data_IF_785543488816
#
_entry.id   IF_785543488816
#
_cell.length_a   1.000
_cell.length_b   1.000
_cell.length_c   1.000
_cell.angle_alpha   90.00
_cell.angle_beta   90.00
_cell.angle_gamma   90.00
#
_symmetry.space_group_name_H-M   'P 1'
#
loop_
_entity.id
_entity.type
_entity.pdbx_description
1 polymer ?
#
# COMPACT_ATOMS: atom_id res chain seq x y z
N UNK A 1 -19.49 -11.26 16.15
CA UNK A 1 -18.78 -11.51 14.69
C UNK A 1 -17.35 -11.83 14.39
N UNK A 2 -16.90 -12.60 15.95
CA UNK A 2 -15.86 -13.13 15.53
C UNK A 2 -15.50 -14.41 14.74
N UNK A 3 -16.82 -15.20 14.58
CA UNK A 3 -17.35 -16.39 14.17
C UNK A 3 -17.04 -17.08 13.26
N UNK A 4 -17.33 -16.01 11.88
CA UNK A 4 -17.70 -15.95 10.39
C UNK A 4 -16.52 -16.51 9.64
N UNK A 5 -15.46 -15.21 10.19
CA UNK A 5 -14.29 -15.29 9.87
C UNK A 5 -13.24 -16.55 9.62
N UNK A 6 -12.83 -17.34 10.89
CA UNK A 6 -12.09 -18.68 10.99
C UNK A 6 -12.93 -19.57 9.71
N UNK A 7 -14.40 -19.67 9.34
CA UNK A 7 -14.96 -20.80 8.40
C UNK A 7 -14.71 -20.17 7.28
N UNK A 8 -14.25 -19.44 6.39
CA UNK A 8 -14.11 -18.86 5.44
C UNK A 8 -12.15 -19.18 4.93
N UNK A 9 -11.41 -19.10 6.00
CA UNK A 9 -10.18 -18.91 5.75
C UNK A 9 -9.97 -20.66 5.52
N UNK A 10 -10.60 -21.25 6.43
CA UNK A 10 -9.81 -23.01 6.07
C UNK A 10 -10.02 -23.51 4.81
N UNK A 11 -10.28 -23.06 3.55
CA UNK A 11 -10.49 -23.67 2.63
C UNK A 11 -9.21 -23.31 1.53
N UNK A 12 -7.95 -22.82 2.28
CA UNK A 12 -7.03 -22.74 1.04
C UNK A 12 -5.51 -22.81 1.52
N UNK A 13 -5.66 -23.16 2.77
CA UNK A 13 -4.06 -23.35 2.76
C UNK A 13 -3.37 -24.33 4.55
N UNK A 14 -3.26 -25.52 4.29
CA UNK A 14 -3.19 -26.40 5.23
C UNK A 14 -1.58 -26.25 5.27
N UNK A 15 -1.04 -25.63 6.46
CA UNK A 15 -0.07 -25.92 6.26
C UNK A 15 0.84 -27.30 7.67
N UNK A 16 0.97 -28.63 7.23
CA UNK A 16 0.98 -29.93 7.93
C UNK A 16 1.92 -29.58 8.46
N UNK A 17 3.39 -28.95 8.34
CA UNK A 17 4.18 -29.42 8.99
C UNK A 17 4.92 -27.89 9.65
N UNK A 18 5.64 -27.96 10.70
CA UNK A 18 6.37 -27.23 11.31
C UNK A 18 7.39 -26.19 10.38
N UNK A 19 8.26 -27.15 9.53
CA UNK A 19 9.20 -26.50 8.83
C UNK A 19 8.48 -25.84 7.25
N UNK A 20 7.59 -25.87 7.16
CA UNK A 20 6.38 -25.37 6.32
C UNK A 20 6.33 -24.03 7.14
N UNK A 21 5.54 -23.86 7.70
CA UNK A 21 5.33 -22.89 8.54
C UNK A 21 6.65 -21.73 8.84
N UNK A 22 7.48 -22.56 9.30
CA UNK A 22 8.74 -21.68 9.42
C UNK A 22 9.25 -20.97 7.96
N UNK A 23 9.17 -21.65 7.06
CA UNK A 23 9.90 -21.51 5.64
C UNK A 23 9.09 -20.58 4.94
N UNK A 24 7.21 -20.69 5.48
CA UNK A 24 6.63 -19.86 5.07
C UNK A 24 6.96 -17.98 5.63
N UNK A 25 7.15 -18.35 6.70
CA UNK A 25 7.56 -16.84 7.20
C UNK A 25 8.88 -16.19 6.90
N UNK A 26 9.43 -16.84 6.58
CA UNK A 26 10.76 -16.55 5.81
C UNK A 26 10.95 -16.05 4.30
N UNK A 27 9.85 -16.70 3.85
CA UNK A 27 9.75 -16.54 2.03
C UNK A 27 8.74 -14.98 2.13
N UNK A 28 8.23 -14.63 3.13
CA UNK A 28 7.11 -13.80 2.99
C UNK A 28 7.73 -12.69 3.21
N UNK A 29 9.10 -12.41 4.01
CA UNK A 29 10.04 -11.46 4.12
C UNK A 29 9.24 -10.96 5.39
N UNK A 30 8.42 -11.48 6.21
CA UNK A 30 7.96 -10.62 7.33
C UNK A 30 8.98 -10.05 8.43
N UNK A 31 8.89 -8.65 8.93
CA UNK A 31 10.07 -8.37 9.83
C UNK A 31 9.34 -8.89 10.85
N UNK A 32 10.47 -9.11 12.00
CA UNK A 32 10.47 -9.56 13.34
C UNK A 32 9.52 -8.28 14.06
N UNK A 33 10.09 -7.24 13.79
CA UNK A 33 8.98 -6.27 14.28
C UNK A 33 7.67 -6.28 14.41
N UNK A 34 7.08 -6.82 12.76
CA UNK A 34 5.64 -6.62 13.12
C UNK A 34 5.00 -8.00 13.38
N UNK A 35 5.68 -9.21 13.85
CA UNK A 35 5.54 -10.70 13.98
C UNK A 35 5.27 -10.56 14.93
N UNK A 36 6.23 -9.31 16.23
CA UNK A 36 6.22 -8.97 17.74
C UNK A 36 5.06 -8.45 17.84
N UNK A 37 4.25 -7.11 17.54
CA UNK A 37 3.40 -6.63 17.11
C UNK A 37 1.82 -7.33 17.20
N UNK A 38 2.06 -8.65 16.06
CA UNK A 38 0.89 -9.36 16.03
C UNK A 38 0.38 -10.28 17.63
N UNK A 39 1.92 -11.19 18.05
CA UNK A 39 2.06 -11.81 19.01
C UNK A 39 1.51 -10.76 20.38
N UNK A 40 1.89 -9.48 20.58
CA UNK A 40 1.70 -8.71 21.50
C UNK A 40 0.04 -8.78 21.53
N UNK A 41 -0.37 -8.30 20.42
CA UNK A 41 -1.88 -8.04 20.15
C UNK A 41 -2.84 -9.58 20.79
N UNK A 42 -2.11 -10.21 20.53
CA UNK A 42 -2.98 -11.91 21.41
C UNK A 42 -2.61 -11.90 22.42
N UNK A 43 -1.74 -11.53 23.16
CA UNK A 43 -1.21 -11.54 24.54
C UNK A 43 -0.57 -12.65 24.40
N UNK A 44 0.41 -12.80 23.27
CA UNK A 44 1.10 -13.94 23.10
C UNK A 44 2.71 -13.99 23.29
N UNK A 45 3.50 -14.75 24.07
CA UNK A 45 5.00 -14.18 24.26
C UNK A 45 5.94 -14.14 22.98
N UNK A 46 6.67 -13.07 23.42
CA UNK A 46 7.75 -12.46 21.53
C UNK A 46 8.84 -13.58 22.26
N UNK A 47 9.30 -14.40 21.33
CA UNK A 47 10.64 -14.94 21.41
C UNK A 47 11.72 -13.49 21.13
N UNK A 48 12.77 -14.37 21.52
CA UNK A 48 14.19 -13.84 21.48
C UNK A 48 14.73 -13.80 20.10
N UNK A 49 14.66 -12.37 19.77
CA UNK A 49 15.55 -12.36 18.08
C UNK A 49 16.97 -12.93 17.77
N UNK A 50 16.47 -14.15 17.55
CA UNK A 50 17.82 -14.68 17.88
C UNK A 50 17.57 -15.80 16.03
N UNK A 51 18.48 -16.96 16.20
CA UNK A 51 18.18 -17.40 14.50
C UNK A 51 17.07 -18.42 14.35
N UNK A 52 16.44 -19.01 15.94
CA UNK A 52 15.39 -19.66 16.14
C UNK A 52 13.55 -18.63 16.22
N UNK A 53 14.03 -17.35 15.79
CA UNK A 53 13.43 -16.85 15.73
C UNK A 53 11.64 -16.98 15.17
N UNK A 54 11.74 -17.35 14.12
CA UNK A 54 10.68 -17.71 12.91
C UNK A 54 10.50 -19.28 13.84
N UNK A 55 11.53 -20.34 13.91
CA UNK A 55 10.74 -21.44 14.06
C UNK A 55 9.82 -21.40 15.07
N UNK A 56 10.46 -21.10 16.49
CA UNK A 56 9.30 -20.77 17.59
C UNK A 56 8.40 -19.44 17.73
N UNK A 57 8.61 -18.58 16.39
CA UNK A 57 6.90 -18.39 16.18
C UNK A 57 5.75 -19.24 15.75
N UNK A 58 6.57 -20.14 14.29
CA UNK A 58 5.86 -20.81 14.08
C UNK A 58 5.40 -22.12 15.05
N UNK A 59 5.99 -22.49 15.85
CA UNK A 59 5.39 -23.59 16.95
C UNK A 59 4.17 -22.99 17.86
N UNK A 60 4.41 -21.59 18.15
CA UNK A 60 3.65 -21.31 19.17
C UNK A 60 2.30 -20.96 18.66
N UNK A 61 2.38 -20.11 17.19
CA UNK A 61 0.90 -20.09 16.56
C UNK A 61 0.18 -21.62 16.41
N UNK A 62 -1.51 -21.80 17.16
CA UNK A 62 -1.87 -22.44 16.10
C UNK A 62 -2.62 -22.07 14.23
N UNK A 63 -2.72 -22.71 13.61
CA UNK A 63 -3.22 -22.84 12.34
C UNK A 63 -3.89 -21.70 12.42
N UNK A 64 -4.81 -21.44 12.88
CA UNK A 64 -5.66 -20.37 12.53
C UNK A 64 -5.09 -18.84 12.63
N UNK A 65 -4.15 -18.57 13.78
CA UNK A 65 -3.56 -17.26 14.17
C UNK A 65 -1.78 -17.23 13.36
N UNK A 66 -1.72 -18.47 12.46
CA UNK A 66 -0.89 -18.42 11.66
C UNK A 66 -1.68 -18.13 10.24
N UNK A 67 -2.45 -18.93 9.83
CA UNK A 67 -3.33 -18.57 8.86
C UNK A 67 -3.18 -16.75 9.43
N UNK A 68 -3.74 -16.46 10.06
CA UNK A 68 -4.30 -14.49 10.46
C UNK A 68 -3.25 -14.01 10.54
N UNK A 69 -1.99 -14.62 10.72
CA UNK A 69 -0.54 -13.55 10.59
C UNK A 69 0.17 -13.46 8.76
N UNK A 70 -0.56 -14.59 8.13
CA UNK A 70 0.59 -14.62 6.93
C UNK A 70 -0.78 -13.81 6.17
N UNK A 71 -1.86 -14.07 6.58
CA UNK A 71 -2.99 -12.80 5.50
C UNK A 71 -2.51 -11.98 6.32
N UNK A 72 -2.24 -11.04 7.28
CA UNK A 72 -2.66 -9.78 7.88
C UNK A 72 -1.47 -8.93 7.49
N UNK A 73 -0.24 -9.57 7.24
CA UNK A 73 0.98 -9.13 6.64
C UNK A 73 1.73 -9.57 5.35
N UNK A 74 1.17 -10.70 5.04
CA UNK A 74 1.92 -11.11 3.60
C UNK A 74 1.68 -10.69 2.76
N UNK A 75 1.12 -9.27 2.54
CA UNK A 75 1.10 -7.68 1.79
C UNK A 75 1.46 -6.45 2.57
N UNK A 76 1.27 -6.29 3.57
CA UNK A 76 0.88 -5.33 4.60
C UNK A 76 2.41 -5.40 5.27
N UNK A 77 3.01 -4.60 4.62
CA UNK A 77 4.52 -4.17 5.09
C UNK A 77 4.71 -2.54 5.32
N UNK A 78 5.31 -2.38 5.95
CA UNK A 78 6.11 -0.72 5.68
C UNK A 78 6.05 -0.27 4.17
N UNK A 79 4.90 0.36 3.96
CA UNK A 79 4.28 0.34 2.57
C UNK A 79 4.12 1.80 2.21
N UNK A 80 4.21 1.63 0.86
CA UNK A 80 4.16 2.97 0.08
C UNK A 80 3.03 2.07 -0.54
N UNK A 81 1.82 3.01 -0.65
CA UNK A 81 0.25 2.43 -1.37
C UNK A 81 0.59 3.22 -2.25
N UNK A 82 0.85 3.13 -3.82
CA UNK A 82 0.49 4.34 -5.56
C UNK A 82 -1.20 3.83 -5.96
N UNK A 83 -1.97 4.55 -5.37
CA UNK A 83 -2.98 4.54 -6.03
C UNK A 83 -3.43 5.09 -7.26
N UNK A 84 -3.51 3.81 -8.50
CA UNK A 84 -4.37 4.23 -9.47
C UNK A 84 -5.65 3.90 -9.65
N UNK A 85 -6.42 5.03 -10.80
CA UNK A 85 -7.72 4.64 -11.33
C UNK A 85 -8.00 3.46 -12.84
N UNK A 86 -8.39 2.62 -12.88
CA UNK A 86 -8.49 2.16 -14.25
C UNK A 86 -10.62 1.51 -14.46
N UNK A 87 -10.40 2.72 -15.16
CA UNK A 87 -11.88 3.01 -15.39
C UNK A 87 -12.69 1.58 -16.13
N UNK A 88 -13.64 0.92 -15.19
CA UNK A 88 -14.49 -0.32 -16.02
C UNK A 88 -13.72 -1.69 -15.24
N UNK A 89 -12.74 -1.51 -14.58
CA UNK A 89 -12.37 -2.19 -14.21
C UNK A 89 -13.32 -3.10 -12.90
N UNK A 90 -14.15 -2.18 -12.31
CA UNK A 90 -15.27 -3.17 -11.53
C UNK A 90 -16.48 -3.77 -11.89
N UNK A 91 -16.68 -3.50 -13.33
CA UNK A 91 -17.53 -4.32 -14.08
C UNK A 91 -16.68 -5.37 -14.81
N UNK A 92 -15.60 -5.85 -14.27
CA UNK A 92 -14.83 -7.05 -15.22
C UNK A 92 -14.63 -8.35 -13.82
N UNK A 93 -14.52 -9.21 -13.64
CA UNK A 93 -14.78 -10.57 -13.10
C UNK A 93 -13.28 -10.79 -12.90
N UNK A 94 -13.00 -11.35 -11.57
CA UNK A 94 -11.77 -11.55 -10.70
C UNK A 94 -10.58 -12.00 -11.39
N UNK A 95 -11.82 -13.33 -12.07
CA UNK A 95 -11.11 -14.82 -12.07
C UNK A 95 -10.23 -14.26 -13.78
N UNK A 96 -11.31 -13.65 -15.15
CA UNK A 96 -10.96 -13.31 -15.85
C UNK A 96 -9.63 -12.43 -15.73
N UNK A 97 -9.53 -11.02 -14.81
CA UNK A 97 -8.68 -10.55 -14.94
C UNK A 97 -7.48 -11.70 -14.31
N UNK A 98 -7.23 -12.00 -13.55
CA UNK A 98 -6.24 -13.33 -13.07
C UNK A 98 -5.26 -13.62 -14.25
N UNK A 99 -6.53 -14.45 -14.87
CA UNK A 99 -5.74 -15.48 -16.11
C UNK A 99 -5.21 -14.38 -17.27
N UNK A 100 -5.91 -13.09 -17.31
CA UNK A 100 -5.46 -12.71 -18.63
C UNK A 100 -3.99 -11.61 -18.18
N UNK A 101 -4.08 -11.79 -16.52
CA UNK A 101 -2.45 -11.28 -16.38
C UNK A 101 -1.56 -12.18 -15.95
N UNK A 102 -1.78 -13.83 -15.56
CA UNK A 102 -0.84 -14.59 -15.66
C UNK A 102 -0.77 -15.27 -16.75
N UNK A 103 -1.31 -15.51 -18.07
CA UNK A 103 -1.11 -15.35 -19.46
C UNK A 103 -0.20 -14.37 -20.05
N UNK A 104 0.01 -13.05 -19.47
CA UNK A 104 0.62 -11.88 -20.34
C UNK A 104 2.09 -11.84 -19.23
N UNK A 105 1.88 -11.80 -18.05
CA UNK A 105 3.27 -11.45 -17.58
C UNK A 105 4.29 -12.67 -17.48
N UNK A 106 5.42 -12.49 -17.79
CA UNK A 106 6.31 -13.93 -17.60
C UNK A 106 6.97 -14.47 -15.87
N UNK A 107 7.00 -15.31 -15.73
CA UNK A 107 7.23 -16.22 -14.47
C UNK A 107 8.57 -15.37 -14.14
N UNK A 108 9.16 -15.43 -13.10
CA UNK A 108 10.67 -15.64 -12.20
C UNK A 108 11.51 -16.25 -13.46
N UNK A 109 11.04 -17.33 -13.57
CA UNK A 109 12.01 -18.42 -14.52
C UNK A 109 12.48 -17.64 -16.00
N UNK A 110 11.05 -17.24 -16.67
CA UNK A 110 11.56 -16.45 -17.74
C UNK A 110 11.86 -15.61 -17.80
N UNK A 111 12.86 -14.92 -17.24
CA UNK A 111 13.24 -13.21 -16.97
C UNK A 111 14.82 -13.32 -15.73
N UNK A 112 15.38 -14.82 -16.26
CA UNK A 112 16.60 -15.18 -15.69
C UNK A 112 18.14 -14.28 -15.48
N UNK A 113 18.08 -13.25 -16.33
CA UNK A 113 18.75 -12.12 -15.71
C UNK A 113 18.43 -10.52 -16.05
N UNK A 114 17.25 -10.15 -16.66
CA UNK A 114 16.74 -9.08 -16.84
C UNK A 114 16.12 -8.04 -15.61
N UNK A 115 17.33 -7.12 -15.47
CA UNK A 115 17.00 -5.79 -14.61
C UNK A 115 15.53 -5.08 -14.73
N UNK A 116 15.08 -4.86 -13.93
CA UNK A 116 13.76 -4.08 -14.18
C UNK A 116 12.76 -4.39 -14.92
N UNK A 117 12.52 -5.54 -14.89
CA UNK A 117 11.11 -6.40 -16.03
C UNK A 117 10.80 -6.83 -14.95
N UNK A 118 9.31 -6.32 -14.55
CA UNK A 118 8.26 -7.08 -13.83
C UNK A 118 8.10 -8.35 -14.44
N UNK A 119 7.88 -9.41 -13.43
CA UNK A 119 7.12 -10.78 -13.59
C UNK A 119 5.86 -11.44 -12.61
N UNK A 120 5.56 -11.88 -12.82
CA UNK A 120 4.07 -12.96 -11.69
C UNK A 120 4.87 -13.80 -10.72
N UNK A 121 5.34 -13.45 -9.55
CA UNK A 121 5.70 -14.17 -8.69
C UNK A 121 4.55 -14.83 -8.00
N UNK A 122 3.36 -14.60 -7.84
CA UNK A 122 2.66 -15.05 -6.84
C UNK A 122 1.27 -14.40 -7.42
N UNK A 123 -0.17 -14.94 -7.06
CA UNK A 123 -1.61 -14.78 -7.54
C UNK A 123 -2.63 -15.16 -6.84
N UNK A 124 -3.17 -14.90 -6.09
CA UNK A 124 -4.24 -14.99 -5.22
C UNK A 124 -5.40 -14.15 -4.68
N UNK A 125 -6.79 -15.17 -5.01
CA UNK A 125 -7.83 -14.04 -4.74
C UNK A 125 -8.17 -14.58 -3.64
N UNK A 126 -8.54 -13.64 -2.16
CA UNK A 126 -9.04 -13.42 -1.17
C UNK A 126 -9.92 -12.30 -0.75
N UNK A 127 -11.28 -12.94 -0.36
CA UNK A 127 -12.08 -12.12 -0.03
C UNK A 127 -12.48 -11.00 -0.92
N UNK A 128 -13.14 -11.14 -2.22
CA UNK A 128 -13.41 -10.13 -3.06
C UNK A 128 -12.34 -8.78 -3.73
N UNK A 129 -10.99 -9.74 -3.13
CA UNK A 129 -10.14 -9.01 -3.37
C UNK A 129 -8.73 -10.17 -4.51
N UNK A 130 -8.57 -9.43 -5.45
CA UNK A 130 -7.41 -9.73 -6.62
C UNK A 130 -5.74 -9.54 -6.02
N UNK A 131 -4.94 -10.26 -5.43
CA UNK A 131 -3.58 -9.35 -4.87
C UNK A 131 -2.96 -10.16 -6.15
N UNK A 132 -2.02 -9.52 -6.76
CA UNK A 132 -0.77 -9.99 -7.90
C UNK A 132 0.70 -9.11 -6.99
N UNK A 133 1.72 -10.41 -6.85
CA UNK A 133 2.65 -10.14 -6.41
C UNK A 133 3.69 -10.28 -7.58
N UNK A 134 4.08 -8.60 -7.86
CA UNK A 134 5.19 -8.47 -8.96
C UNK A 134 6.37 -8.98 -8.47
N UNK A 135 7.15 -9.65 -8.93
CA UNK A 135 8.86 -9.13 -8.68
C UNK A 135 9.50 -8.68 -9.93
N UNK A 136 10.46 -7.87 -9.70
CA UNK A 136 11.76 -7.40 -10.31
C UNK A 136 13.03 -7.24 -10.18
N UNK A 137 14.13 -7.63 -10.65
CA UNK A 137 15.50 -7.42 -10.67
C UNK A 137 15.80 -6.39 -10.34
N UNK A 138 16.68 -5.48 -9.12
CA UNK A 138 17.74 -4.23 -9.06
C UNK A 138 18.60 -4.32 -9.25
N UNK A 139 19.70 -3.73 -9.45
CA UNK A 139 21.17 -3.57 -9.29
C UNK A 139 21.46 -2.71 -7.77
N UNK A 140 21.75 -3.30 -6.74
CA UNK A 140 22.20 -2.12 -5.79
C UNK A 140 23.93 -1.73 -5.82
N UNK A 141 24.36 -0.85 -6.13
CA UNK A 141 25.65 -0.61 -5.57
C UNK A 141 25.88 -0.44 -4.14
N UNK A 142 26.34 -1.52 -4.64
CA UNK A 142 27.48 -1.98 -2.64
C UNK A 142 28.79 -1.65 -2.96
N UNK A 143 29.43 -0.59 -2.41
CA UNK A 143 30.96 -0.28 -2.03
C UNK A 143 31.48 -1.05 -1.06
N UNK A 144 32.19 -1.85 -1.47
CA UNK A 144 32.92 -2.48 -0.36
C UNK A 144 33.60 -2.04 0.80
N UNK A 145 33.71 -1.52 2.05
CA UNK A 145 34.66 -0.58 3.05
C UNK A 145 35.84 -0.53 2.63
N UNK A 146 36.36 -1.87 2.37
CA UNK A 146 37.94 -2.44 2.82
C UNK A 146 38.55 -2.04 1.82
N UNK A 147 37.68 -2.63 -0.07
CA UNK A 147 38.55 -2.26 -0.92
C UNK A 147 38.36 -0.84 -1.85
N UNK A 148 37.14 -0.75 -1.38
CA UNK A 148 36.63 0.79 -2.29
C UNK A 148 35.76 0.50 -3.81
N UNK A 149 35.64 -1.00 -4.20
CA UNK A 149 35.34 -1.54 -5.01
C UNK A 149 34.03 -1.48 -5.17
N UNK A 150 33.20 -1.19 -5.99
CA UNK A 150 31.67 -1.49 -6.25
C UNK A 150 31.56 -3.00 -7.03
N UNK A 151 30.84 -3.68 -6.16
CA UNK A 151 30.54 -4.93 -6.31
C UNK A 151 28.70 -4.56 -6.57
N UNK A 152 28.34 -4.77 -7.37
CA UNK A 152 26.53 -5.09 -7.82
C UNK A 152 25.72 -5.92 -7.70
N UNK A 153 25.29 -5.88 -6.42
CA UNK A 153 24.66 -6.89 -6.13
C UNK A 153 23.14 -6.93 -6.80
N UNK A 154 22.97 -8.40 -7.58
CA UNK A 154 21.06 -8.17 -8.00
C UNK A 154 20.21 -8.38 -6.56
N UNK A 155 19.32 -7.84 -6.56
CA UNK A 155 18.23 -7.73 -5.28
C UNK A 155 17.10 -7.42 -6.42
N UNK A 156 16.50 -8.86 -5.25
CA UNK A 156 14.54 -9.05 -5.84
C UNK A 156 14.14 -7.82 -5.36
N UNK A 157 13.24 -7.45 -5.76
CA UNK A 157 12.49 -6.61 -4.93
C UNK A 157 10.64 -7.09 -5.62
N UNK A 158 9.83 -6.53 -5.01
CA UNK A 158 8.48 -6.53 -5.29
C UNK A 158 7.25 -5.78 -4.83
N UNK A 159 6.66 -5.84 -6.06
CA UNK A 159 4.69 -4.59 -5.81
C UNK A 159 3.93 -5.83 -5.49
N UNK A 160 3.23 -5.27 -4.83
CA UNK A 160 2.01 -5.95 -4.59
C UNK A 160 1.02 -5.13 -5.27
N UNK A 161 0.30 -5.76 -6.33
CA UNK A 161 -1.15 -4.95 -6.83
C UNK A 161 -2.55 -5.58 -5.85
N UNK A 162 -3.46 -5.16 -5.66
CA UNK A 162 -4.40 -5.11 -5.29
C UNK A 162 -5.77 -4.56 -5.95
N UNK A 163 -6.64 -5.33 -6.47
CA UNK A 163 -8.18 -5.27 -7.40
C UNK A 163 -9.02 -5.63 -6.18
N UNK A 164 -9.61 -4.62 -6.16
CA UNK A 164 -11.54 -4.74 -5.48
C UNK A 164 -12.06 -5.06 -6.42
N UNK A 165 -12.92 -6.29 -6.49
CA UNK A 165 -14.21 -6.69 -6.96
C UNK A 165 -15.18 -5.35 -7.41
N UNK A 166 -15.52 -4.32 -6.67
CA UNK A 166 -16.49 -3.37 -6.89
C UNK A 166 -16.15 -1.88 -6.70
N UNK A 167 -14.66 -1.81 -7.18
CA UNK A 167 -13.71 -0.58 -7.16
C UNK A 167 -13.29 -0.58 -8.38
N UNK A 168 -12.70 0.85 -9.45
CA UNK A 168 -11.70 0.95 -10.24
C UNK A 168 -10.59 1.22 -9.53
N UNK A 169 -10.81 1.88 -8.75
CA UNK A 169 -9.34 2.10 -7.36
C UNK A 169 -8.58 0.73 -7.17
N UNK A 170 -7.36 1.03 -7.74
CA UNK A 170 -6.61 -0.01 -7.83
C UNK A 170 -5.42 0.43 -6.87
N UNK A 171 -4.73 -0.86 -5.55
CA UNK A 171 -3.27 -0.12 -5.55
C UNK A 171 -2.20 -0.96 -5.25
N UNK A 172 -1.05 -0.05 -5.96
CA UNK A 172 -0.18 -0.88 -6.59
C UNK A 172 1.15 -0.41 -5.41
N UNK A 173 1.27 -1.47 -4.23
CA UNK A 173 2.03 -1.12 -3.13
C UNK A 173 3.46 -1.34 -3.58
N UNK A 174 4.64 -0.54 -3.08
CA UNK A 174 5.71 -0.30 -3.46
C UNK A 174 6.22 0.94 -3.52
N UNK A 175 7.76 0.78 -3.00
CA UNK A 175 8.46 2.54 -2.69
C UNK A 175 9.42 3.19 -4.15
N UNK A 176 8.98 2.23 -5.21
CA UNK A 176 9.62 2.07 -6.63
C UNK A 176 8.46 3.11 -7.60
N UNK A 177 8.05 3.87 -7.55
CA UNK A 177 7.25 4.73 -8.09
C UNK A 177 7.02 4.67 -9.42
N UNK A 178 8.04 4.20 -9.95
CA UNK A 178 8.07 4.07 -11.91
C UNK A 178 7.82 3.10 -11.95
N UNK A 179 8.60 1.81 -11.34
CA UNK A 179 8.09 0.46 -10.98
C UNK A 179 6.34 -0.12 -11.07
N UNK A 180 5.99 1.19 -10.03
CA UNK A 180 4.19 1.17 -9.75
C UNK A 180 3.85 1.26 -10.56
N UNK A 181 4.04 2.08 -11.91
CA UNK A 181 3.52 2.86 -13.01
C UNK A 181 3.58 1.74 -14.05
N UNK A 182 4.79 0.55 -14.29
CA UNK A 182 5.25 -0.06 -14.86
C UNK A 182 4.15 -0.77 -14.86
N UNK A 183 4.07 -1.83 -13.81
CA UNK A 183 3.27 -2.27 -13.32
C UNK A 183 1.92 -1.81 -13.49
N UNK A 184 1.35 -1.47 -13.40
CA UNK A 184 -0.14 -0.50 -13.56
C UNK A 184 -0.49 -0.74 -15.52
N UNK A 185 0.84 -0.39 -15.81
CA UNK A 185 0.81 -0.26 -17.28
C UNK A 185 0.50 -1.93 -17.84
N UNK A 186 1.28 -3.04 -17.54
CA UNK A 186 1.29 -4.31 -17.60
C UNK A 186 -0.38 -4.43 -17.07
N UNK A 187 -0.65 -4.36 -15.90
CA UNK A 187 -2.45 -5.14 -15.88
C UNK A 187 -3.28 -4.41 -16.58
N UNK A 188 -3.33 -3.10 -17.41
CA UNK A 188 -4.34 -2.28 -18.20
C UNK A 188 -3.58 -2.86 -19.32
N UNK A 189 -2.75 -3.17 -19.82
CA UNK A 189 -2.28 -4.16 -20.73
C UNK A 189 -2.95 -5.23 -21.15
N UNK A 190 -2.73 -6.04 -20.01
CA UNK A 190 -3.33 -7.68 -19.59
C UNK A 190 -4.73 -7.39 -19.96
N UNK A 191 -5.54 -6.81 -19.18
CA UNK A 191 -7.29 -6.56 -19.30
C UNK A 191 -7.13 -5.66 -20.74
N UNK A 192 -6.47 -5.78 -21.52
CA UNK A 192 -7.20 -4.95 -23.22
C UNK A 192 -7.51 -3.23 -22.89
N UNK A 193 -7.05 -2.09 -22.01
CA UNK A 193 -7.12 -1.47 -22.00
C UNK A 193 -6.02 -0.16 -22.20
N UNK A 194 -5.71 -0.18 -23.39
CA UNK A 194 -4.51 0.80 -23.86
C UNK A 194 -4.55 1.97 -23.58
N UNK A 195 -5.86 2.66 -23.85
CA UNK A 195 -5.77 4.33 -23.84
C UNK A 195 -5.87 4.86 -22.66
N UNK A 196 -4.55 5.81 -22.72
CA UNK A 196 -4.12 6.74 -20.98
C UNK A 196 -5.27 7.14 -21.23
N UNK A 197 -6.79 7.83 -21.15
CA UNK A 197 -7.78 7.84 -20.50
C UNK A 197 -8.24 7.38 -19.78
N UNK A 198 -8.04 5.51 -19.99
CA UNK A 198 -8.64 5.11 -19.10
C UNK A 198 -8.12 4.08 -17.92
N UNK A 199 -6.33 5.19 -17.93
CA UNK A 199 -5.78 4.81 -16.50
C UNK A 199 -5.18 6.05 -16.00
N UNK A 200 -5.69 6.56 -14.64
CA UNK A 200 -5.44 7.83 -14.35
C UNK A 200 -4.78 7.92 -12.75
N UNK A 201 -3.97 8.66 -12.47
CA UNK A 201 -3.73 8.70 -10.97
C UNK A 201 -5.32 9.53 -10.10
N UNK A 202 -5.62 9.02 -9.40
CA UNK A 202 -6.85 9.73 -8.21
C UNK A 202 -6.37 10.93 -7.86
N UNK A 203 -7.46 11.87 -8.29
CA UNK A 203 -7.20 13.37 -8.16
C UNK A 203 -7.62 13.59 -6.25
N UNK A 204 -6.46 14.15 -5.41
CA UNK A 204 -6.32 14.28 -4.36
C UNK A 204 -6.75 15.91 -3.61
N UNK A 205 -7.32 16.51 -4.36
CA UNK A 205 -7.06 18.21 -4.67
C UNK A 205 -8.51 18.33 -3.74
N UNK A 206 -8.47 19.94 -3.51
CA UNK A 206 -8.88 20.98 -2.23
C UNK A 206 -10.42 19.94 -2.00
N UNK A 207 -11.13 19.49 -2.98
CA UNK A 207 -12.64 18.91 -2.54
C UNK A 207 -12.18 17.27 -1.98
N UNK A 208 -11.76 16.65 -2.36
CA UNK A 208 -11.24 15.47 -1.60
C UNK A 208 -10.50 15.94 -0.35
N UNK A 209 -9.48 16.59 -0.18
CA UNK A 209 -8.99 17.64 1.30
C UNK A 209 -10.20 17.99 2.06
N UNK A 210 -11.31 18.29 1.66
CA UNK A 210 -12.55 18.51 2.55
C UNK A 210 -13.48 17.98 2.95
N UNK A 211 -13.41 16.89 2.64
CA UNK A 211 -14.23 15.93 2.60
C UNK A 211 -13.26 14.67 3.76
N UNK A 212 -12.44 14.78 3.60
CA UNK A 212 -10.80 13.72 3.71
C UNK A 212 -11.37 13.91 5.28
N UNK A 213 -10.68 15.67 5.58
CA UNK A 213 -10.52 15.88 6.70
C UNK A 213 -11.37 16.22 7.90
N UNK A 214 -12.86 15.45 7.52
CA UNK A 214 -14.07 15.41 8.18
C UNK A 214 -13.76 14.22 8.34
N UNK A 215 -13.51 13.28 8.53
CA UNK A 215 -13.04 11.91 8.53
C UNK A 215 -11.75 11.49 9.53
N UNK A 216 -10.91 12.19 9.68
CA UNK A 216 -9.37 12.12 10.21
C UNK A 216 -9.78 12.93 11.54
N UNK A 217 -9.15 11.78 12.42
CA UNK A 217 -8.99 12.53 13.74
C UNK A 217 -8.34 12.99 14.32
N UNK A 218 -6.94 13.17 14.03
CA UNK A 218 -5.85 14.01 14.08
C UNK A 218 -4.70 14.47 13.16
N UNK A 219 -4.35 15.61 12.59
CA UNK A 219 -3.00 15.56 12.31
C UNK A 219 -1.88 16.12 12.61
N UNK A 220 -0.96 15.31 13.12
CA UNK A 220 0.42 15.25 14.26
C UNK A 220 1.64 16.00 13.44
N UNK A 221 1.72 16.42 12.60
CA UNK A 221 2.50 17.02 11.64
C UNK A 221 2.14 17.53 10.52
N UNK A 222 2.74 18.66 10.49
CA UNK A 222 2.03 19.72 9.11
C UNK A 222 3.59 20.65 8.74
N UNK A 223 3.49 20.68 7.31
CA UNK A 223 4.91 21.11 6.42
C UNK A 223 3.83 21.87 5.93
N UNK A 224 3.61 23.18 6.03
CA UNK A 224 3.00 24.75 5.35
C UNK A 224 3.69 24.81 4.46
N UNK A 225 3.41 24.74 2.88
CA UNK A 225 4.40 25.56 2.06
C UNK A 225 3.67 27.18 1.72
N UNK A 226 4.11 28.03 1.86
CA UNK A 226 3.38 29.45 1.27
C UNK A 226 4.29 29.80 0.08
N UNK A 227 3.36 29.52 -0.94
CA UNK A 227 3.82 30.12 -2.69
C UNK A 227 3.11 31.58 -2.75
N UNK A 228 4.20 32.30 -3.41
CA UNK A 228 3.12 33.55 -4.12
C UNK A 228 2.99 33.12 -5.70
N UNK A 229 1.83 34.00 -6.16
CA UNK A 229 0.93 33.24 -7.37
C UNK A 229 1.78 33.14 -8.63
N UNK A 230 3.80 33.54 -8.05
CA UNK A 230 4.26 32.96 -9.68
C UNK A 230 5.35 32.05 -8.93
N UNK A 231 4.98 31.20 -9.26
CA UNK A 231 5.57 30.23 -9.06
C UNK A 231 6.78 30.09 -8.27
N UNK A 232 7.32 30.96 -7.14
CA UNK A 232 8.36 31.05 -6.38
C UNK A 232 7.76 30.65 -4.69
N UNK A 233 8.25 29.91 -4.01
CA UNK A 233 8.12 29.14 -2.79
C UNK A 233 8.69 30.83 -1.91
N UNK A 234 7.89 31.54 -0.83
CA UNK A 234 8.16 32.34 -0.02
C UNK A 234 8.80 31.70 0.80
N UNK A 235 7.94 30.41 1.96
CA UNK A 235 8.41 30.09 3.05
C UNK A 235 8.20 28.61 2.96
N UNK A 236 8.61 27.90 4.16
CA UNK A 236 8.07 26.50 4.61
C UNK A 236 8.32 26.67 6.12
N UNK A 237 7.31 26.09 6.58
CA UNK A 237 6.72 26.45 8.20
C UNK A 237 6.56 25.16 8.44
N UNK A 238 7.05 24.81 9.76
CA UNK A 238 7.24 22.97 9.62
C UNK A 238 6.19 23.79 11.64
N UNK A 239 5.20 22.30 11.63
CA UNK A 239 4.51 22.53 12.58
C UNK A 239 4.52 21.07 13.24
N UNK A 240 4.36 20.48 14.39
CA UNK A 240 4.04 19.51 15.50
C UNK A 240 2.86 19.65 16.28
N UNK A 241 2.04 18.85 16.67
CA UNK A 241 1.02 18.34 17.59
C UNK A 241 2.14 18.17 18.41
N UNK A 242 1.76 19.19 20.01
CA UNK A 242 2.75 18.52 21.26
C UNK A 242 1.33 17.81 22.02
N UNK A 243 1.78 17.04 22.78
CA UNK A 243 0.88 16.58 24.03
C UNK A 243 0.75 17.33 25.07
N UNK A 244 -0.41 17.22 25.61
CA UNK A 244 -1.05 18.37 26.78
C UNK A 244 -1.22 17.79 27.68
N UNK A 245 -1.24 18.58 28.66
CA UNK A 245 -1.25 17.91 30.68
C UNK A 245 -1.90 17.02 30.69
N UNK A 246 -3.00 15.85 29.74
CA UNK A 246 -3.90 15.23 29.71
C UNK A 246 -3.15 14.02 28.96
N UNK A 247 -1.93 14.10 28.09
CA UNK A 247 -1.41 13.45 27.34
C UNK A 247 -1.90 13.36 26.16
N UNK A 248 -2.56 14.17 25.58
CA UNK A 248 -3.91 14.02 24.53
C UNK A 248 -2.94 14.71 23.52
N UNK A 249 -2.06 14.57 21.89
CA UNK A 249 -1.87 15.33 21.08
C UNK A 249 -3.31 15.85 20.69
N UNK A 250 -2.46 17.09 20.99
CA UNK A 250 -3.98 18.26 19.62
C UNK A 250 -3.27 18.48 18.16
N UNK A 251 -4.69 18.24 17.58
CA UNK A 251 -4.57 18.73 15.88
C UNK A 251 -3.83 20.14 15.69
N UNK A 252 -2.89 19.42 14.94
CA UNK A 252 -1.83 20.60 14.49
C UNK A 252 -2.43 21.57 13.44
N UNK A 253 -3.85 21.49 13.23
CA UNK A 253 -4.79 21.97 12.00
C UNK A 253 -5.22 23.09 12.69
N UNK A 254 -5.19 22.74 14.11
CA UNK A 254 -6.19 23.71 15.70
C UNK A 254 -5.40 24.82 15.93
N UNK A 255 -3.73 25.11 15.77
CA UNK A 255 -3.00 25.88 15.97
C UNK A 255 -3.20 27.36 15.38
N UNK A 256 -3.47 28.55 16.57
CA UNK A 256 -3.98 29.51 15.47
C UNK A 256 -2.97 30.15 14.50
N UNK A 257 -1.44 29.75 14.76
CA UNK A 257 -0.63 30.10 13.82
C UNK A 257 -1.36 29.48 12.74
N UNK A 258 -1.67 28.35 12.71
CA UNK A 258 -1.60 27.68 11.67
C UNK A 258 -2.83 27.95 10.56
N UNK A 259 -3.73 28.36 11.57
CA UNK A 259 -5.08 28.86 11.02
C UNK A 259 -4.73 30.28 10.32
N UNK A 260 -3.55 31.13 10.94
CA UNK A 260 -3.36 32.36 10.06
C UNK A 260 -2.72 31.43 8.89
N UNK A 261 -1.53 31.07 9.03
CA UNK A 261 -0.93 30.62 7.64
C UNK A 261 -1.45 30.10 6.25
N UNK A 262 -2.62 28.97 6.83
CA UNK A 262 -3.25 28.98 5.69
C UNK A 262 -4.33 29.28 5.09
N UNK A 263 -4.70 30.87 5.97
CA UNK A 263 -5.76 32.00 5.26
C UNK A 263 -5.07 32.38 4.70
N UNK A 264 -3.54 32.33 4.10
CA UNK A 264 -2.83 33.19 3.40
C UNK A 264 -2.77 32.77 1.84
N UNK A 265 -3.54 33.68 0.71
CA UNK A 265 -2.93 33.22 -0.42
C UNK A 265 -2.24 31.98 -1.02
N UNK A 266 -2.55 30.96 -1.07
CA UNK A 266 -1.39 30.61 -2.27
C UNK A 266 -0.71 29.26 -1.03
N UNK A 267 -1.27 29.38 -0.10
CA UNK A 267 -0.59 28.26 0.70
C UNK A 267 -1.25 26.61 0.68
N UNK A 268 0.06 25.81 0.58
CA UNK A 268 -0.22 24.54 0.57
C UNK A 268 0.60 23.47 1.63
N UNK A 269 -0.33 22.45 2.27
CA UNK A 269 0.15 21.32 3.04
C UNK A 269 1.12 20.37 1.99
N UNK A 270 2.30 20.07 2.64
CA UNK A 270 3.17 19.36 1.76
C UNK A 270 3.94 18.18 2.39
N UNK A 271 3.51 18.33 4.20
CA UNK A 271 3.78 16.94 4.57
C UNK A 271 3.24 17.28 5.69
N UNK A 272 2.29 15.86 5.78
CA UNK A 272 1.71 15.28 7.04
C UNK A 272 1.77 14.28 7.32
N UNK A 273 1.25 13.79 8.70
CA UNK A 273 0.89 12.46 8.98
C UNK A 273 -0.80 12.79 9.49
N UNK A 274 -1.22 11.54 9.08
CA UNK A 274 -2.71 11.32 9.35
C UNK A 274 -2.58 10.37 10.70
N UNK A 275 -3.86 10.62 11.70
CA UNK A 275 -4.46 9.88 12.37
C UNK A 275 -5.45 9.30 12.15
N UNK A 276 -6.01 8.44 12.16
CA UNK A 276 -7.55 7.59 11.74
C UNK A 276 -7.82 7.79 13.47
N UNK A 277 -9.33 6.91 13.93
CA UNK A 277 -9.56 6.48 15.53
C UNK A 277 -9.15 5.33 16.01
N UNK A 278 -8.62 4.62 15.40
CA UNK A 278 -7.78 3.88 15.75
C UNK A 278 -5.86 3.66 16.00
N UNK A 279 -5.02 4.83 15.99
CA UNK A 279 -4.11 5.44 16.28
C UNK A 279 -3.22 4.91 15.00
N UNK A 280 -3.92 4.93 13.53
CA UNK A 280 -3.17 4.17 12.28
C UNK A 280 -2.37 6.00 11.47
N UNK A 281 -1.27 5.66 11.74
CA UNK A 281 -0.68 6.70 10.84
C UNK A 281 0.22 7.10 9.49
N UNK A 282 -0.34 7.30 8.59
CA UNK A 282 0.46 7.81 7.49
C UNK A 282 0.48 9.24 6.84
N UNK A 283 1.68 9.16 5.97
CA UNK A 283 1.25 10.59 5.09
C UNK A 283 1.02 10.01 3.33
N UNK A 284 -0.06 11.30 3.17
CA UNK A 284 -0.61 11.43 2.08
C UNK A 284 0.28 12.42 1.29
N UNK A 285 1.09 11.71 -0.21
CA UNK A 285 0.95 12.57 -0.89
C UNK A 285 0.29 13.01 -1.73
N UNK A 286 -0.26 13.93 -2.25
CA UNK A 286 -1.26 14.41 -3.18
C UNK A 286 -1.65 14.88 -4.23
N UNK A 287 0.23 15.40 -4.57
CA UNK A 287 0.50 15.47 -6.20
C UNK A 287 0.94 13.69 -6.63
N UNK A 288 0.99 12.96 -5.91
CA UNK A 288 1.66 11.46 -6.17
C UNK A 288 0.45 10.85 -6.26
N UNK A 289 -0.47 11.23 -5.05
CA UNK A 289 -2.23 10.21 -4.98
C UNK A 289 -1.71 8.97 -4.30
N UNK A 290 -0.51 9.05 -3.23
CA UNK A 290 0.47 8.13 -2.69
C UNK A 290 -0.11 8.16 -1.03
N UNK A 291 -0.11 7.30 -0.60
CA UNK A 291 0.30 7.02 1.02
C UNK A 291 1.56 6.35 1.37
N UNK A 292 2.03 6.53 2.28
CA UNK A 292 3.27 5.91 2.77
C UNK A 292 3.30 6.01 4.89
N UNK A 293 2.65 5.13 4.75
CA UNK A 293 3.10 3.90 6.04
C UNK A 293 4.22 4.48 7.31
N UNK A 294 4.14 5.10 8.22
CA UNK A 294 5.54 5.06 9.40
C UNK A 294 5.77 3.78 9.60
N UNK A 295 4.88 2.41 9.91
CA UNK A 295 5.31 1.01 10.42
C UNK A 295 4.75 0.54 9.33
N UNK A 296 4.76 -0.85 9.59
CA UNK A 296 3.88 -1.99 9.10
C UNK A 296 2.30 -2.23 9.78
N UNK A 297 1.60 -2.39 8.42
CA UNK A 297 0.31 -1.88 9.28
C UNK A 297 -0.33 -3.01 8.52
N UNK A 298 -1.44 -3.51 9.51
CA UNK A 298 -2.61 -4.96 8.98
C UNK A 298 -3.10 -4.69 8.17
N UNK A 299 -3.25 -5.78 6.95
CA UNK A 299 -4.17 -5.80 6.18
C UNK A 299 -5.86 -4.80 5.93
N UNK A 300 -6.08 -5.21 6.69
CA UNK A 300 -8.04 -4.52 7.73
C UNK A 300 -7.27 -3.25 7.79
N UNK A 301 -6.68 -2.68 8.10
CA UNK A 301 -6.26 -0.60 8.43
C UNK A 301 -5.91 -0.76 6.98
N UNK A 302 -4.90 -0.92 5.84
CA UNK A 302 -5.22 -0.55 4.73
C UNK A 302 -6.28 -0.93 3.93
N UNK A 303 -7.26 -1.77 4.35
CA UNK A 303 -8.23 -1.88 3.73
C UNK A 303 -9.39 -0.85 4.03
N UNK A 304 -9.51 -0.60 5.23
CA UNK A 304 -10.00 0.73 5.73
C UNK A 304 -9.98 2.07 4.79
N UNK A 305 -8.74 2.57 5.14
CA UNK A 305 -8.11 3.51 4.12
C UNK A 305 -8.38 3.53 2.79
N UNK A 306 -8.12 2.47 2.27
CA UNK A 306 -8.58 2.23 0.54
C UNK A 306 -10.05 2.45 0.68
N UNK A 307 -10.55 1.83 1.27
CA UNK A 307 -12.13 2.09 0.85
C UNK A 307 -12.81 3.76 1.44
N UNK A 308 -12.60 4.45 2.16
CA UNK A 308 -12.59 5.71 2.88
C UNK A 308 -11.94 6.82 1.59
N UNK A 309 -11.02 6.44 0.89
CA UNK A 309 -10.12 6.88 -0.22
C UNK A 309 -11.31 7.16 -1.57
N UNK A 310 -11.59 5.54 -1.68
CA UNK A 310 -12.44 5.51 -2.48
C UNK A 310 -13.97 6.13 -2.43
N UNK A 311 -14.56 5.97 -1.57
CA UNK A 311 -15.65 6.58 -0.98
C UNK A 311 -15.87 8.14 -1.50
N UNK A 312 -14.78 8.60 -0.66
CA UNK A 312 -14.39 10.36 -0.60
C UNK A 312 -14.49 10.43 -2.01
N UNK A 313 -13.67 9.58 -3.20
CA UNK A 313 -13.37 10.19 -4.71
C UNK A 313 -14.34 9.82 -5.17
N UNK A 314 -15.35 9.16 -4.70
CA UNK A 314 -16.43 9.03 -5.53
C UNK A 314 -18.12 10.01 -5.25
N UNK A 315 -17.82 10.69 -3.87
CA UNK A 315 -18.44 11.61 -3.62
C UNK A 315 -18.24 12.80 -4.42
N UNK A 316 -16.81 13.37 -4.24
CA UNK A 316 -16.51 14.37 -4.74
C UNK A 316 -16.99 14.47 -6.39
N UNK A 317 -17.25 13.37 -6.74
CA UNK A 317 -17.06 13.36 -7.94
C UNK A 317 -16.12 13.71 -9.14
N UNK A 318 -14.78 13.40 -8.31
CA UNK A 318 -13.16 13.61 -8.84
C UNK A 318 -13.19 12.52 -9.66
N UNK A 319 -13.88 11.61 -9.61
CA UNK A 319 -14.03 9.81 -10.22
C UNK A 319 -15.66 10.26 -10.38
N UNK A 320 -15.95 9.87 -11.49
CA UNK A 320 -17.29 9.12 -12.54
C UNK A 320 -17.04 7.73 -12.70
N UNK A 321 -17.51 6.71 -11.86
CA UNK A 321 -17.77 5.58 -12.71
C UNK A 321 -18.22 5.12 -13.51
N UNK A 322 -17.80 5.41 -15.08
CA UNK A 322 -18.21 4.86 -15.48
C UNK A 322 -18.29 3.78 -16.44
N UNK A 323 -19.29 3.41 -16.71
CA UNK A 323 -19.40 2.39 -17.95
C UNK A 323 -18.71 2.60 -19.28
N UNK A 324 -18.06 1.73 -19.49
CA UNK A 324 -16.99 1.31 -20.87
C UNK A 324 -18.52 1.47 -21.76
N UNK A 325 -18.75 1.94 -22.61
CA UNK A 325 -20.05 1.78 -23.82
C UNK A 325 -19.03 1.35 -24.74
N UNK A 326 -18.60 0.16 -25.17
CA UNK A 326 -18.51 -0.98 -26.02
C UNK A 326 -17.46 -0.54 -27.21
N UNK A 327 -16.62 -1.95 -26.85
CA UNK A 327 -15.84 -2.69 -28.34
C UNK A 327 -14.75 -1.98 -28.95
N UNK A 328 -14.57 -0.67 -28.71
CA UNK A 328 -13.54 0.42 -29.25
C UNK A 328 -12.17 0.85 -28.58
N UNK A 329 -11.65 -0.26 -28.13
CA UNK A 329 -10.60 -0.30 -27.15
C UNK A 329 -9.33 -1.97 -27.72
N UNK A 330 -9.30 -2.12 -29.15
CA UNK A 330 -8.71 -3.26 -29.16
C UNK A 330 -7.71 -2.25 -30.08
N UNK A 331 -5.84 -2.16 -30.13
CA UNK A 331 -5.09 -2.05 -31.38
C UNK A 331 -5.34 -2.64 -32.05
N UNK A 332 -5.38 -2.22 -33.79
CA UNK A 332 -5.64 -2.86 -34.78
C UNK A 332 -3.90 -3.57 -35.14
#
# INVERSE_FOLDING_TARGET
MLNDLSRVMSQELEYNDLEERENTLKSFGLYMTDIERFLESRNLRVPNKNENFYFRVAEQLDENQFEELIFQYRYAGRQTINYFLIEGLNDKDLGEVKERVESRLPSDEDIESAIKKPYLAESNTVEGKLYFAIGYKEKADSVEPATGKKSGIVLTKRNVVVIYDDMDLIEVRGSDEKMAEEVRDEICDSIGKYKKSVKSRPNFGTKFQEKFEKMVETYLNLVVKVDDQEETTLDTISFTSKEDESGSRKDARKSDRVEEELSERGSEITQGYVELFDGFRFRINRDASKLSFMKAEKEENINQITRLIHDVLTETREHSQRKISGIADVPE
#
